data_IF_196282467355
#
_entry.id   IF_196282467355
#
_cell.length_a   1.000
_cell.length_b   1.000
_cell.length_c   1.000
_cell.angle_alpha   90.00
_cell.angle_beta   90.00
_cell.angle_gamma   90.00
#
_symmetry.space_group_name_H-M   'P 1'
#
loop_
_entity.id
_entity.type
_entity.pdbx_description
1 polymer ?
#
# COMPACT_ATOMS: atom_id res chain seq x y z
N UNK A 1 13.06 -15.52 2.05
CA UNK A 1 12.17 -14.75 2.87
C UNK A 1 11.29 -14.31 4.29
N UNK A 2 11.76 -15.11 4.91
CA UNK A 2 11.08 -15.24 6.41
C UNK A 2 12.05 -14.23 7.64
N UNK A 3 13.54 -14.76 7.29
CA UNK A 3 14.87 -14.02 7.86
C UNK A 3 14.75 -12.76 7.38
N UNK A 4 14.45 -12.42 6.63
CA UNK A 4 14.77 -10.42 5.88
C UNK A 4 13.37 -10.08 6.77
N UNK A 5 12.08 -10.44 6.72
CA UNK A 5 10.93 -10.01 7.27
C UNK A 5 11.17 -9.83 9.20
N UNK A 6 11.56 -10.91 9.15
CA UNK A 6 11.96 -10.49 10.77
C UNK A 6 12.99 -9.97 11.09
N UNK A 7 13.60 -9.87 10.37
CA UNK A 7 14.86 -8.56 10.42
C UNK A 7 14.05 -7.25 10.41
N UNK A 8 13.76 -7.08 9.48
CA UNK A 8 12.40 -5.51 9.42
C UNK A 8 12.13 -5.26 10.41
N UNK A 9 11.13 -6.52 10.89
CA UNK A 9 10.04 -6.36 11.80
C UNK A 9 10.50 -6.17 12.75
N UNK A 10 11.78 -6.74 13.75
CA UNK A 10 12.83 -5.94 14.44
C UNK A 10 12.96 -4.55 14.89
N UNK A 11 13.76 -4.42 13.69
CA UNK A 11 14.01 -2.69 13.30
C UNK A 11 12.52 -1.82 13.86
N UNK A 12 11.77 -2.04 12.95
CA UNK A 12 10.48 -1.64 12.85
C UNK A 12 9.82 -1.25 14.52
N UNK A 13 9.88 -2.21 14.95
CA UNK A 13 9.31 -2.95 16.34
C UNK A 13 9.94 -1.79 17.49
N UNK A 14 11.70 -1.80 17.20
CA UNK A 14 12.54 -0.82 17.96
C UNK A 14 11.86 0.66 17.50
N UNK A 15 11.66 1.16 16.62
CA UNK A 15 11.02 2.32 16.16
C UNK A 15 9.38 2.93 16.16
N UNK A 16 9.13 1.89 17.41
CA UNK A 16 7.30 1.84 17.82
C UNK A 16 6.59 1.90 16.50
N UNK A 17 6.79 1.30 15.52
CA UNK A 17 6.14 0.99 14.28
C UNK A 17 5.35 -0.23 14.22
N UNK A 18 4.01 0.50 13.87
CA UNK A 18 2.99 -0.90 14.48
C UNK A 18 2.74 -1.46 12.61
N UNK A 19 2.75 -3.05 12.87
CA UNK A 19 2.49 -3.70 11.54
C UNK A 19 0.68 -3.56 11.57
N UNK A 20 0.80 -3.27 9.83
CA UNK A 20 -0.68 -3.36 9.60
C UNK A 20 -0.88 -4.31 8.25
N UNK A 21 -1.68 -5.13 7.67
CA UNK A 21 -2.47 -5.51 6.39
C UNK A 21 -3.04 -5.05 6.08
N UNK A 22 -3.15 -4.33 4.44
CA UNK A 22 -3.95 -3.78 3.83
C UNK A 22 -4.61 -4.41 3.13
N UNK A 23 -5.78 -4.07 2.16
CA UNK A 23 -6.38 -5.19 1.09
C UNK A 23 -5.32 -4.65 -0.18
N UNK A 24 -5.17 -6.10 -0.98
CA UNK A 24 -4.37 -5.99 -1.96
C UNK A 24 -5.42 -5.25 -2.98
N UNK A 25 -6.53 -5.27 -2.98
CA UNK A 25 -7.83 -5.25 -4.10
C UNK A 25 -8.03 -3.71 -3.71
N UNK A 26 -8.21 -2.74 -4.28
CA UNK A 26 -8.86 -1.23 -4.09
C UNK A 26 -9.80 -0.70 -4.94
N UNK A 27 -11.10 -0.35 -4.25
CA UNK A 27 -11.80 -0.04 -4.72
C UNK A 27 -11.50 1.43 -6.12
N UNK A 28 -11.86 1.34 -7.03
CA UNK A 28 -11.58 2.81 -7.92
C UNK A 28 -12.26 4.21 -7.39
N UNK A 29 -13.27 4.09 -6.79
CA UNK A 29 -13.39 5.11 -5.98
C UNK A 29 -12.29 5.72 -4.98
N UNK A 30 -11.45 4.92 -4.44
CA UNK A 30 -10.88 5.57 -3.92
C UNK A 30 -9.43 6.50 -4.42
N UNK A 31 -8.98 5.58 -5.67
CA UNK A 31 -8.28 6.09 -6.54
C UNK A 31 -8.53 7.05 -7.70
N UNK A 32 -10.00 7.51 -7.59
CA UNK A 32 -10.25 8.76 -8.37
C UNK A 32 -10.37 9.54 -7.42
N UNK A 33 -10.31 9.69 -6.31
CA UNK A 33 -10.74 10.75 -4.74
C UNK A 33 -8.99 11.03 -5.04
N UNK A 34 -7.73 10.40 -5.55
CA UNK A 34 -6.44 10.86 -5.22
C UNK A 34 -6.00 11.35 -6.43
N UNK A 35 -7.10 10.94 -7.75
CA UNK A 35 -6.68 11.57 -9.02
C UNK A 35 -5.86 10.44 -9.80
N UNK A 36 -5.54 9.48 -8.92
CA UNK A 36 -4.37 8.76 -9.36
C UNK A 36 -4.78 7.48 -10.52
N UNK A 37 -5.90 7.29 -10.35
CA UNK A 37 -6.29 6.18 -11.27
C UNK A 37 -6.35 6.37 -12.99
N UNK A 38 -6.28 7.92 -13.38
CA UNK A 38 -6.28 8.46 -14.42
C UNK A 38 -4.98 8.26 -14.85
N UNK A 39 -3.75 8.80 -13.83
CA UNK A 39 -2.49 9.26 -14.57
C UNK A 39 -1.89 7.97 -14.41
N UNK A 40 -1.87 7.38 -13.55
CA UNK A 40 -1.26 5.67 -13.67
C UNK A 40 -2.24 4.33 -14.41
N UNK A 41 -2.91 4.79 -15.13
CA UNK A 41 -3.89 4.03 -16.38
C UNK A 41 -3.09 2.55 -16.46
N UNK A 42 -1.91 2.98 -17.33
CA UNK A 42 -0.75 1.59 -17.93
C UNK A 42 -0.43 1.46 -17.04
N UNK A 43 -0.15 0.81 -15.83
CA UNK A 43 0.82 0.33 -14.91
C UNK A 43 0.16 -0.55 -13.50
N UNK A 44 -1.51 -0.34 -14.20
CA UNK A 44 -2.37 -0.46 -12.98
C UNK A 44 -3.08 -1.46 -13.17
N UNK A 45 -3.23 -2.99 -12.40
CA UNK A 45 -3.98 -3.80 -12.95
C UNK A 45 -5.39 -3.70 -12.63
N UNK A 46 -6.17 -3.50 -13.82
CA UNK A 46 -7.45 -3.15 -13.33
C UNK A 46 -8.81 -4.38 -13.18
N UNK A 47 -9.48 -4.74 -12.69
CA UNK A 47 -10.20 -6.18 -12.31
C UNK A 47 -11.58 -5.73 -12.22
N UNK A 48 -12.74 -6.46 -13.07
CA UNK A 48 -13.99 -5.94 -12.55
C UNK A 48 -14.77 -7.08 -11.87
N UNK A 49 -15.51 -6.98 -10.91
CA UNK A 49 -16.38 -8.17 -10.47
C UNK A 49 -17.33 -8.10 -10.87
N UNK A 50 -18.34 -9.34 -10.95
CA UNK A 50 -19.73 -9.68 -11.31
C UNK A 50 -20.81 -8.83 -11.53
N UNK A 51 -20.77 -7.99 -10.45
CA UNK A 51 -21.26 -6.92 -10.15
C UNK A 51 -21.09 -5.51 -10.70
N UNK A 52 -20.07 -6.02 -11.89
CA UNK A 52 -19.92 -4.85 -12.06
C UNK A 52 -19.11 -3.73 -11.91
N UNK A 53 -18.18 -3.90 -10.85
CA UNK A 53 -17.34 -2.57 -10.05
C UNK A 53 -16.44 -2.69 -10.18
N UNK A 54 -15.70 -1.81 -10.24
CA UNK A 54 -14.12 -1.46 -10.93
C UNK A 54 -12.86 -1.63 -9.69
N UNK A 55 -12.30 -2.72 -9.68
CA UNK A 55 -11.28 -2.68 -8.55
C UNK A 55 -9.60 -2.30 -9.54
N UNK A 56 -8.37 -2.10 -8.50
CA UNK A 56 -7.48 -2.38 -9.29
C UNK A 56 -6.63 -3.09 -7.82
N UNK A 57 -5.79 -4.18 -8.55
CA UNK A 57 -4.50 -4.41 -7.87
C UNK A 57 -3.60 -3.28 -7.56
N UNK A 58 -3.37 -2.96 -6.19
CA UNK A 58 -2.97 -1.98 -5.45
C UNK A 58 -1.63 -2.17 -5.72
N UNK A 59 -0.74 -0.99 -6.72
CA UNK A 59 0.56 -1.29 -6.80
C UNK A 59 1.24 -0.29 -5.46
N UNK A 60 0.81 0.44 -4.88
CA UNK A 60 1.19 1.16 -3.55
C UNK A 60 -0.23 1.37 -2.72
N UNK A 61 -0.38 1.52 -1.19
CA UNK A 61 -1.01 1.80 -0.93
C UNK A 61 -1.38 2.84 0.14
N UNK A 62 -0.97 4.24 -0.36
CA UNK A 62 -1.37 5.49 0.11
C UNK A 62 -3.25 5.81 0.28
N UNK A 63 -3.77 5.35 -0.09
CA UNK A 63 -5.00 5.81 -0.44
C UNK A 63 -5.32 4.70 0.82
N UNK A 64 -5.30 3.77 0.85
CA UNK A 64 -5.57 2.55 1.73
C UNK A 64 -5.39 3.17 3.25
N UNK A 65 -4.03 3.17 3.66
CA UNK A 65 -3.56 3.41 4.47
C UNK A 65 -4.11 4.97 5.05
N UNK A 66 -4.34 6.06 4.35
CA UNK A 66 -5.31 7.26 4.41
C UNK A 66 -6.80 7.03 5.06
N UNK A 67 -7.53 6.18 4.13
CA UNK A 67 -8.28 5.71 4.42
C UNK A 67 -8.52 5.55 5.71
N UNK A 68 -8.09 4.35 6.27
CA UNK A 68 -7.88 3.24 7.33
C UNK A 68 -7.53 4.10 8.54
N UNK A 69 -6.65 5.18 8.53
CA UNK A 69 -5.77 5.53 9.41
C UNK A 69 -6.86 6.90 9.72
N UNK A 70 -7.83 7.56 8.93
CA UNK A 70 -8.87 8.92 8.85
C UNK A 70 -10.15 7.95 9.84
N UNK A 71 -10.28 7.06 8.86
CA UNK A 71 -11.66 6.08 9.61
C UNK A 71 -11.13 5.46 11.22
N UNK A 72 -9.95 6.07 11.87
CA UNK A 72 -9.96 5.95 13.51
C UNK A 72 -9.97 6.70 13.85
N UNK A 73 -9.80 7.91 13.72
CA UNK A 73 -10.26 9.46 13.91
C UNK A 73 -9.36 9.85 15.55
N UNK A 74 -8.17 9.53 15.08
CA UNK A 74 -7.40 9.51 15.89
C UNK A 74 -7.16 11.29 16.47
N UNK A 75 -6.99 11.30 17.72
CA UNK A 75 -7.04 12.51 18.59
C UNK A 75 -5.60 12.86 18.27
N UNK A 76 -5.17 14.58 18.32
CA UNK A 76 -4.04 15.14 17.86
C UNK A 76 -2.82 14.38 18.78
N UNK A 77 -3.49 14.08 20.01
CA UNK A 77 -2.46 13.18 21.22
C UNK A 77 -1.93 12.09 20.84
N UNK A 78 -2.31 11.50 20.08
CA UNK A 78 -1.66 10.27 19.35
C UNK A 78 -0.71 9.88 18.67
N UNK A 79 -0.69 11.06 17.49
CA UNK A 79 0.27 11.38 16.74
C UNK A 79 1.67 11.92 17.23
N UNK A 80 2.92 11.31 16.69
CA UNK A 80 2.98 10.47 15.17
C UNK A 80 1.96 9.23 15.58
N UNK A 81 2.02 8.46 14.51
CA UNK A 81 2.10 7.17 14.51
C UNK A 81 2.71 6.73 13.11
N UNK A 82 3.29 5.58 13.15
CA UNK A 82 3.98 5.04 12.74
C UNK A 82 3.05 3.68 12.01
N UNK A 83 2.90 3.47 10.90
CA UNK A 83 2.45 2.14 10.07
C UNK A 83 3.50 1.41 9.47
N UNK A 84 3.58 0.15 9.08
CA UNK A 84 4.12 -0.45 8.49
C UNK A 84 3.28 -1.87 7.67
N UNK A 85 3.77 -2.45 6.59
CA UNK A 85 3.45 -3.34 5.97
C UNK A 85 4.55 -3.68 4.71
N UNK A 86 4.06 -5.26 5.01
CA UNK A 86 5.12 -6.27 4.02
C UNK A 86 4.22 -7.20 3.02
N UNK A 87 3.94 -6.53 1.46
CA UNK A 87 3.09 -6.91 1.27
C UNK A 87 3.46 -7.39 -0.50
N UNK A 88 2.68 -8.15 -1.20
CA UNK A 88 3.18 -8.28 -2.11
C UNK A 88 2.18 -6.91 -3.01
N UNK A 89 3.03 -6.05 -4.14
CA UNK A 89 2.46 -5.37 -4.88
C UNK A 89 2.45 -5.76 -6.05
N UNK A 90 1.62 -5.35 -7.07
CA UNK A 90 1.37 -5.73 -8.77
C UNK A 90 1.64 -4.23 -9.57
N UNK A 91 2.34 -4.56 -10.31
CA UNK A 91 2.73 -3.63 -11.02
C UNK A 91 2.89 -3.75 -12.45
N UNK A 92 1.84 -3.65 -13.12
CA UNK A 92 1.78 -3.62 -15.05
C UNK A 92 3.10 -3.15 -15.86
N UNK A 93 4.04 -3.68 -15.24
CA UNK A 93 5.28 -2.95 -15.97
C UNK A 93 5.45 -3.66 -17.50
N UNK A 94 5.13 -3.22 -18.37
CA UNK A 94 5.28 -3.45 -20.06
C UNK A 94 6.65 -4.28 -20.55
N UNK A 95 7.48 -4.42 -19.35
CA UNK A 95 8.86 -4.95 -19.64
C UNK A 95 8.97 -5.74 -18.93
N UNK A 96 8.86 -6.76 -18.28
CA UNK A 96 9.41 -7.60 -16.66
C UNK A 96 10.99 -8.07 -17.43
N UNK A 97 11.68 -7.33 -16.34
CA UNK A 97 13.13 -7.82 -16.79
C UNK A 97 13.73 -8.37 -15.24
N UNK A 98 14.94 -9.21 -15.30
CA UNK A 98 15.79 -9.11 -14.42
C UNK A 98 15.06 -10.17 -13.18
N UNK A 99 14.02 -10.91 -13.20
CA UNK A 99 13.05 -11.73 -12.21
C UNK A 99 12.61 -10.63 -11.26
N UNK A 100 13.29 -10.73 -9.90
CA UNK A 100 13.02 -9.87 -8.89
C UNK A 100 13.09 -8.51 -8.67
N UNK A 101 13.78 -7.87 -9.43
CA UNK A 101 14.07 -6.55 -9.94
C UNK A 101 13.20 -5.75 -10.43
N UNK A 102 12.61 -5.89 -11.05
CA UNK A 102 11.57 -5.76 -12.10
C UNK A 102 10.53 -6.91 -12.90
N UNK A 103 10.05 -7.17 -11.73
CA UNK A 103 8.57 -8.48 -12.29
C UNK A 103 7.05 -7.67 -11.67
N UNK A 104 6.57 -8.23 -12.24
CA UNK A 104 5.05 -7.81 -12.29
C UNK A 104 4.76 -7.94 -10.93
N UNK A 105 5.52 -9.04 -9.77
CA UNK A 105 4.92 -9.08 -8.61
C UNK A 105 5.91 -8.69 -8.11
N UNK A 106 6.42 -7.74 -6.58
CA UNK A 106 7.44 -7.54 -5.88
C UNK A 106 6.88 -7.65 -4.36
N UNK A 107 7.59 -7.94 -3.62
CA UNK A 107 7.13 -8.10 -2.20
C UNK A 107 7.74 -7.18 -1.64
N UNK A 108 7.37 -6.57 -1.08
CA UNK A 108 7.84 -4.67 -0.78
C UNK A 108 7.69 -4.17 0.67
N UNK A 109 8.51 -3.53 0.99
CA UNK A 109 8.43 -3.35 2.64
C UNK A 109 7.35 -1.80 2.04
N UNK A 110 6.40 -1.08 3.02
CA UNK A 110 5.85 0.05 2.64
C UNK A 110 5.85 0.79 4.15
N UNK A 111 6.46 2.12 4.41
CA UNK A 111 6.29 2.44 5.68
C UNK A 111 5.59 3.85 5.78
N UNK A 112 4.84 4.17 6.86
CA UNK A 112 3.81 5.59 6.49
C UNK A 112 4.38 5.84 7.96
N UNK A 113 4.62 7.21 7.91
CA UNK A 113 4.13 8.10 9.02
C UNK A 113 3.31 8.69 8.90
N UNK A 114 2.44 8.85 10.15
CA UNK A 114 1.42 10.12 10.26
C UNK A 114 1.75 10.95 11.09
N UNK A 115 1.99 12.65 11.08
CA UNK A 115 2.08 13.05 11.49
C UNK A 115 1.24 14.85 11.88
N UNK A 116 1.79 15.68 12.88
CA UNK A 116 0.83 16.09 13.29
C UNK A 116 0.68 17.65 12.50
N UNK A 117 1.78 18.05 11.60
CA UNK A 117 2.02 18.83 10.53
C UNK A 117 2.68 18.19 9.21
N UNK A 118 1.62 17.25 8.15
CA UNK A 118 2.13 16.86 7.25
C UNK A 118 1.40 17.84 5.82
#
# INVERSE_FOLDING_TARGET
MRKLENLVDKYMLKLGAQRVQLPTLGPRNMWEKSGRWSEMHSSLFKLRDRLSHDYCLQPTHEECITSFVTSLKLSYKSLPVFLYQITSKFRDEPRPKNGLIRGLISRSLHIRCFCRNC
#
